data_IF_974013697996
#
_entry.id   IF_974013697996
#
_cell.length_a   1.000
_cell.length_b   1.000
_cell.length_c   1.000
_cell.angle_alpha   90.00
_cell.angle_beta   90.00
_cell.angle_gamma   90.00
#
_symmetry.space_group_name_H-M   'P 1'
#
loop_
_entity.id
_entity.type
_entity.pdbx_description
1 polymer ?
#
# COMPACT_ATOMS: atom_id res chain seq x y z
N UNK A 1 -5.18 -5.61 24.23
CA UNK A 1 -4.69 -5.70 22.97
C UNK A 1 -3.88 -7.10 23.47
N UNK A 2 -3.25 -7.74 22.30
CA UNK A 2 -1.91 -8.93 22.62
C UNK A 2 -1.10 -8.46 21.14
N UNK A 3 -0.22 -7.54 21.71
CA UNK A 3 0.46 -7.28 20.07
C UNK A 3 2.06 -7.81 19.88
N UNK A 4 2.12 -7.82 19.13
CA UNK A 4 3.25 -8.17 17.83
C UNK A 4 3.88 -7.69 17.32
N UNK A 5 4.91 -7.17 17.60
CA UNK A 5 5.41 -5.98 16.82
C UNK A 5 6.64 -6.23 16.09
N UNK A 6 7.13 -6.21 14.81
CA UNK A 6 7.61 -6.81 13.78
C UNK A 6 8.57 -5.57 12.59
N UNK A 7 9.66 -5.84 12.60
CA UNK A 7 10.44 -4.64 11.75
C UNK A 7 11.39 -5.54 10.48
N UNK A 8 11.11 -5.45 9.60
CA UNK A 8 12.28 -5.68 8.48
C UNK A 8 12.92 -5.10 7.91
N UNK A 9 14.44 -5.17 7.61
CA UNK A 9 15.45 -4.24 7.38
C UNK A 9 15.82 -4.25 6.19
N UNK A 10 15.91 -6.05 5.72
CA UNK A 10 15.55 -6.58 4.45
C UNK A 10 14.55 -6.22 3.46
N UNK A 11 14.67 -5.17 2.86
CA UNK A 11 13.76 -5.09 1.83
C UNK A 11 13.64 -5.30 0.29
N UNK A 12 14.70 -6.12 0.17
CA UNK A 12 15.12 -6.46 -1.21
C UNK A 12 14.46 -7.50 -1.67
N UNK A 13 14.19 -8.61 -0.61
CA UNK A 13 13.15 -9.91 -1.18
C UNK A 13 12.14 -9.36 -1.12
N UNK A 14 11.73 -8.29 -0.14
CA UNK A 14 10.22 -8.08 -0.04
C UNK A 14 9.48 -7.06 -1.28
N UNK A 15 10.84 -6.59 -1.74
CA UNK A 15 9.88 -5.38 -2.92
C UNK A 15 10.24 -5.56 -4.42
N UNK A 16 10.49 -7.52 -4.11
CA UNK A 16 10.89 -8.33 -5.47
C UNK A 16 12.34 -7.71 -6.22
N UNK A 17 13.16 -6.76 -5.82
CA UNK A 17 14.17 -6.83 -6.36
C UNK A 17 14.62 -8.41 -6.23
N UNK A 18 14.98 -9.22 -5.14
CA UNK A 18 15.48 -10.59 -4.82
C UNK A 18 14.02 -11.38 -4.76
N UNK A 19 13.48 -11.28 -6.00
CA UNK A 19 12.45 -12.41 -6.31
C UNK A 19 12.32 -14.01 -5.69
N UNK A 20 13.60 -14.92 -6.06
CA UNK A 20 13.39 -15.73 -5.40
C UNK A 20 13.76 -16.00 -3.89
N UNK A 21 14.39 -14.85 -3.46
CA UNK A 21 14.63 -14.82 -2.20
C UNK A 21 12.96 -14.84 -2.02
N UNK A 22 12.32 -13.57 -1.81
CA UNK A 22 11.63 -12.90 -1.77
C UNK A 22 9.89 -14.25 -1.29
N UNK A 23 9.93 -14.95 -2.45
CA UNK A 23 9.52 -16.14 -2.44
C UNK A 23 9.49 -17.27 -1.58
N UNK A 24 11.11 -17.46 -1.06
CA UNK A 24 11.47 -18.52 -0.62
C UNK A 24 11.02 -18.21 1.50
N UNK A 25 10.89 -17.07 1.47
CA UNK A 25 11.35 -16.28 3.01
C UNK A 25 9.87 -16.21 3.24
N UNK A 26 8.80 -15.71 1.88
CA UNK A 26 7.74 -15.18 2.70
C UNK A 26 6.63 -16.04 1.59
N UNK A 27 6.74 -16.45 0.83
CA UNK A 27 5.76 -17.49 0.45
C UNK A 27 4.75 -16.84 -0.56
N UNK A 28 5.49 -15.68 -0.68
CA UNK A 28 4.37 -14.82 -1.88
C UNK A 28 5.73 -14.42 -3.12
N UNK A 29 4.83 -13.88 -4.04
CA UNK A 29 5.71 -13.21 -5.47
C UNK A 29 5.63 -12.27 -5.38
N UNK A 30 6.49 -10.84 -4.90
CA UNK A 30 6.75 -9.72 -5.27
C UNK A 30 6.86 -9.20 -6.72
N UNK A 31 6.34 -8.02 -7.13
CA UNK A 31 7.02 -7.55 -8.51
C UNK A 31 7.69 -6.31 -8.19
N UNK A 32 8.96 -5.69 -8.77
CA UNK A 32 9.69 -5.17 -8.73
C UNK A 32 8.61 -3.76 -9.35
N UNK A 33 8.17 -2.94 -8.91
CA UNK A 33 6.91 -1.82 -9.13
C UNK A 33 7.14 -0.67 -8.88
N UNK A 34 6.77 0.49 -8.97
CA UNK A 34 6.92 1.96 -9.10
C UNK A 34 6.94 2.05 -6.89
N UNK A 35 6.00 1.53 -6.48
CA UNK A 35 5.29 1.95 -5.18
C UNK A 35 5.72 0.22 -4.76
N UNK A 36 7.23 0.18 -4.98
CA UNK A 36 8.24 -1.19 -4.13
C UNK A 36 7.67 -0.52 -2.81
N UNK A 37 7.78 0.23 -2.05
CA UNK A 37 7.78 0.45 -0.41
C UNK A 37 6.88 -0.35 0.29
N UNK A 38 5.52 -0.28 -0.47
CA UNK A 38 4.05 -0.40 -0.38
C UNK A 38 4.33 -2.27 -0.85
N UNK A 39 4.89 -2.55 -2.12
CA UNK A 39 5.14 -3.53 -2.19
C UNK A 39 5.27 -4.58 -0.73
N UNK A 40 6.45 -4.09 -0.26
CA UNK A 40 6.62 -4.90 0.69
C UNK A 40 6.16 -5.04 2.37
N UNK A 41 5.92 -3.73 2.45
CA UNK A 41 4.54 -3.74 3.60
C UNK A 41 3.75 -4.88 3.42
N UNK A 42 3.12 -5.12 2.03
CA UNK A 42 1.90 -6.13 1.75
C UNK A 42 2.56 -7.72 1.74
N UNK A 43 3.50 -8.03 1.42
CA UNK A 43 4.17 -9.03 1.71
C UNK A 43 4.43 -8.97 2.82
N UNK A 44 4.83 -8.76 3.52
CA UNK A 44 5.36 -8.78 4.86
C UNK A 44 3.98 -9.18 6.04
N UNK A 45 3.12 -8.05 5.67
CA UNK A 45 1.31 -8.14 6.42
C UNK A 45 0.85 -9.45 5.84
N UNK A 46 0.81 -9.51 4.81
CA UNK A 46 0.09 -10.93 4.22
C UNK A 46 0.80 -12.35 4.37
N UNK A 47 2.48 -12.19 4.51
CA UNK A 47 3.41 -13.41 5.21
C UNK A 47 2.51 -13.59 6.87
N UNK A 48 2.61 -12.64 7.40
CA UNK A 48 2.66 -13.15 8.96
C UNK A 48 0.94 -12.82 9.14
N UNK A 49 0.03 -12.49 8.70
CA UNK A 49 -1.75 -13.09 8.57
C UNK A 49 -1.69 -14.63 8.57
N UNK A 50 -1.04 -14.95 6.70
CA UNK A 50 -0.62 -16.77 6.83
C UNK A 50 -0.51 -17.31 7.51
N UNK A 51 0.75 -16.74 8.37
CA UNK A 51 1.76 -17.66 9.26
C UNK A 51 0.99 -17.87 10.51
N UNK A 52 -0.06 -17.02 10.99
CA UNK A 52 -0.85 -16.88 12.32
C UNK A 52 -1.90 -17.38 11.89
N UNK A 53 -2.43 -17.07 11.08
CA UNK A 53 -3.89 -18.43 10.55
C UNK A 53 -3.75 -19.86 10.62
N UNK A 54 -2.40 -20.55 10.11
CA UNK A 54 -2.29 -22.10 10.78
C UNK A 54 -2.46 -22.06 11.69
N UNK A 55 -1.96 -21.38 12.86
CA UNK A 55 -2.28 -21.89 14.62
C UNK A 55 -3.55 -21.03 14.99
N UNK A 56 -4.47 -21.04 14.34
CA UNK A 56 -6.02 -20.30 14.40
C UNK A 56 -5.32 -19.20 15.36
N UNK A 57 -5.23 -18.64 15.05
CA UNK A 57 -4.84 -16.72 15.71
C UNK A 57 -4.95 -15.93 14.22
N UNK A 58 -5.83 -14.86 14.18
CA UNK A 58 -5.90 -13.80 14.12
C UNK A 58 -4.62 -12.64 13.64
N UNK A 59 -3.93 -12.16 13.32
CA UNK A 59 -3.42 -11.02 12.93
C UNK A 59 -3.54 -10.10 12.20
N UNK A 60 -3.84 -8.80 13.14
CA UNK A 60 -4.68 -7.43 12.43
C UNK A 60 -3.71 -6.62 12.68
N UNK A 61 -3.27 -5.81 11.57
CA UNK A 61 -2.40 -4.54 11.20
C UNK A 61 -3.01 -3.49 12.04
N UNK A 62 -2.65 -3.09 12.96
CA UNK A 62 -3.14 -2.11 13.70
C UNK A 62 -2.24 -0.60 13.40
N UNK A 63 -0.75 -0.26 13.16
CA UNK A 63 -0.12 0.05 12.84
C UNK A 63 0.93 -0.51 12.04
N UNK A 64 1.57 0.14 10.65
CA UNK A 64 2.34 -0.51 10.29
C UNK A 64 2.69 0.78 9.10
N UNK A 65 3.98 0.80 8.62
CA UNK A 65 4.34 2.07 7.79
C UNK A 65 5.60 1.74 6.77
N UNK A 66 6.21 1.95 5.77
CA UNK A 66 7.45 1.77 5.60
C UNK A 66 8.15 2.78 5.24
N UNK A 67 8.77 3.20 6.03
CA UNK A 67 9.86 4.41 6.21
C UNK A 67 11.49 3.93 6.36
N UNK A 68 11.73 4.76 5.31
CA UNK A 68 12.93 5.03 4.85
C UNK A 68 13.79 3.35 4.50
N UNK A 69 14.41 2.93 5.33
CA UNK A 69 14.96 1.53 4.81
C UNK A 69 14.23 0.54 5.68
N UNK A 70 13.19 0.53 6.56
CA UNK A 70 12.49 -0.26 7.02
C UNK A 70 11.31 -0.39 6.73
N UNK A 71 10.07 -1.66 6.94
CA UNK A 71 9.11 -1.72 7.01
C UNK A 71 9.01 -2.12 8.83
N UNK A 72 8.07 -1.58 9.46
CA UNK A 72 7.67 -1.68 10.82
C UNK A 72 6.09 -2.40 10.94
N UNK A 73 5.45 -3.20 11.54
CA UNK A 73 4.35 -3.36 11.91
C UNK A 73 3.76 -3.47 12.97
N UNK A 74 2.98 -3.38 13.44
CA UNK A 74 2.35 -3.60 14.94
C UNK A 74 1.24 -4.19 14.81
N UNK A 75 0.71 -5.79 14.96
CA UNK A 75 0.13 -6.42 14.80
C UNK A 75 -0.78 -6.80 16.39
N UNK A 76 -2.46 -6.78 16.04
CA UNK A 76 -3.30 -7.46 17.08
C UNK A 76 -3.29 -8.74 17.37
N UNK A 77 -3.11 -9.47 18.34
CA UNK A 77 -3.69 -11.05 18.30
C UNK A 77 -5.12 -11.32 18.67
N UNK A 78 -5.56 -11.70 17.78
CA UNK A 78 -7.17 -12.85 17.95
C UNK A 78 -7.13 -14.38 18.45
N UNK A 79 -6.95 -14.99 18.81
CA UNK A 79 -6.85 -16.45 19.36
C UNK A 79 -8.72 -16.98 19.02
N UNK A 80 -9.28 -16.52 18.09
CA UNK A 80 -10.84 -16.84 17.43
C UNK A 80 -10.58 -17.23 16.42
N UNK A 81 -11.23 -18.56 15.75
CA UNK A 81 -10.58 -19.08 14.67
C UNK A 81 -11.39 -18.71 13.52
N UNK A 82 -12.54 -17.89 13.88
CA UNK A 82 -13.66 -17.18 12.85
C UNK A 82 -12.36 -15.47 12.26
N UNK A 83 -11.95 -15.17 13.41
CA UNK A 83 -11.16 -13.90 13.02
C UNK A 83 -9.91 -14.42 12.44
N UNK A 84 -9.43 -15.27 12.34
CA UNK A 84 -8.35 -16.12 11.64
C UNK A 84 -9.08 -16.10 10.02
N UNK A 85 -9.91 -16.64 9.84
CA UNK A 85 -10.54 -16.94 8.68
C UNK A 85 -10.64 -15.36 7.78
N UNK A 86 -11.33 -14.50 8.59
CA UNK A 86 -11.74 -13.06 7.90
C UNK A 86 -10.87 -12.52 7.58
N UNK A 87 -9.48 -12.81 8.51
CA UNK A 87 -8.51 -11.98 8.20
C UNK A 87 -7.46 -12.63 6.55
N UNK A 88 -7.90 -13.62 6.64
CA UNK A 88 -7.57 -14.42 4.91
C UNK A 88 -8.22 -14.08 4.24
N UNK A 89 -9.50 -13.38 4.52
CA UNK A 89 -10.07 -13.23 3.52
C UNK A 89 -9.63 -11.44 2.25
N UNK A 90 -8.96 -10.76 3.72
CA UNK A 90 -8.26 -9.63 3.19
C UNK A 90 -6.42 -9.93 2.31
N UNK A 91 -6.69 -11.00 2.40
CA UNK A 91 -5.67 -11.67 1.19
C UNK A 91 -6.08 -11.37 -0.22
N UNK A 92 -5.07 -11.07 -1.32
CA UNK A 92 -5.42 -11.49 -2.84
C UNK A 92 -4.25 -10.76 -3.43
N UNK A 93 -4.68 -10.36 -4.78
CA UNK A 93 -3.40 -10.30 -5.93
C UNK A 93 -3.72 -8.58 -6.06
N UNK A 94 -2.37 -8.12 -6.89
CA UNK A 94 -2.30 -7.25 -7.44
C UNK A 94 -2.05 -7.47 -8.84
N UNK A 95 -2.38 -6.72 -10.16
CA UNK A 95 -2.54 -7.57 -11.45
C UNK A 95 -2.02 -6.29 -11.93
N UNK A 96 -0.44 -5.94 -12.39
CA UNK A 96 -0.11 -4.99 -12.72
C UNK A 96 0.35 -4.93 -14.24
N UNK A 97 -0.06 -3.56 -14.85
CA UNK A 97 0.45 -3.73 -16.32
C UNK A 97 1.59 -2.72 -16.35
N UNK A 98 2.99 -2.80 -16.76
CA UNK A 98 4.08 -2.36 -16.75
C UNK A 98 4.04 -1.53 -17.88
N UNK A 99 3.26 -1.19 -18.71
CA UNK A 99 3.29 -0.79 -20.23
C UNK A 99 2.56 0.61 -20.10
N UNK A 100 1.47 0.58 -18.98
CA UNK A 100 0.66 1.80 -18.88
C UNK A 100 0.78 1.82 -16.96
N UNK A 101 1.08 1.15 -16.04
CA UNK A 101 0.59 1.38 -14.95
C UNK A 101 -0.50 1.16 -14.48
N UNK A 102 -1.79 0.52 -15.04
CA UNK A 102 -2.69 0.45 -14.58
C UNK A 102 -2.69 -1.40 -14.18
N UNK A 103 -3.30 -1.10 -12.96
CA UNK A 103 -3.80 -1.98 -12.32
C UNK A 103 -5.39 -2.34 -11.45
N UNK A 104 -5.08 -4.03 -10.87
CA UNK A 104 -6.25 -4.07 -10.20
C UNK A 104 -5.94 -4.94 -9.45
N UNK A 105 -6.60 -4.82 -8.06
CA UNK A 105 -6.38 -5.43 -6.97
C UNK A 105 -7.73 -6.55 -6.74
N UNK A 106 -7.24 -8.06 -6.44
CA UNK A 106 -8.72 -9.26 -6.11
C UNK A 106 -8.32 -9.61 -5.29
N UNK A 107 -9.68 -9.55 -4.23
CA UNK A 107 -9.05 -10.60 -2.78
C UNK A 107 -9.51 -12.35 -3.16
N UNK A 108 -8.91 -12.70 -2.60
CA UNK A 108 -8.76 -14.19 -2.17
C UNK A 108 -7.42 -14.73 -2.12
N UNK A 109 -8.15 -16.49 -2.36
CA UNK A 109 -6.55 -17.04 -2.42
C UNK A 109 -5.96 -18.15 -3.87
N UNK A 110 -6.47 -17.79 -4.50
CA UNK A 110 -6.61 -18.17 -6.09
C UNK A 110 -6.47 -16.80 -6.84
N UNK A 111 -5.44 -16.34 -7.53
CA UNK A 111 -4.58 -15.36 -8.58
C UNK A 111 -5.99 -15.89 -10.21
N UNK A 112 -6.21 -14.87 -10.10
CA UNK A 112 -7.30 -14.41 -11.66
C UNK A 112 -6.82 -13.43 -12.33
N UNK A 113 -5.47 -13.28 -12.64
CA UNK A 113 -5.12 -12.22 -13.64
C UNK A 113 -6.00 -12.32 -15.16
N UNK A 114 -6.29 -10.79 -15.84
CA UNK A 114 -6.66 -10.74 -16.77
C UNK A 114 -5.89 -11.18 -17.81
N UNK A 115 -6.16 -11.91 -19.02
CA UNK A 115 -5.47 -12.24 -19.87
C UNK A 115 -4.86 -11.33 -20.51
N UNK A 116 -4.88 -9.70 -20.53
CA UNK A 116 -4.37 -9.01 -21.18
C UNK A 116 -5.08 -7.46 -20.17
N UNK A 117 -3.83 -6.67 -20.35
CA UNK A 117 -4.34 -4.84 -19.56
C UNK A 117 -5.58 -4.51 -20.56
N UNK A 118 -7.07 -4.09 -19.56
CA UNK A 118 -8.02 -3.76 -19.78
C UNK A 118 -7.87 -2.26 -20.29
N UNK A 119 -6.76 -1.13 -19.86
CA UNK A 119 -6.53 0.15 -20.50
C UNK A 119 -5.22 -0.27 -21.74
N UNK A 120 -4.57 -1.28 -21.73
CA UNK A 120 -3.89 -0.99 -23.20
C UNK A 120 -3.50 -2.14 -23.74
N UNK A 121 -4.22 -3.61 -23.49
CA UNK A 121 -3.67 -4.70 -23.96
C UNK A 121 -2.95 -5.26 -24.30
N UNK A 122 -1.74 -5.11 -23.17
CA UNK A 122 -0.50 -5.09 -23.19
C UNK A 122 -0.54 -6.72 -22.22
N UNK A 123 0.59 -7.39 -21.49
CA UNK A 123 0.87 -7.93 -20.74
C UNK A 123 0.53 -7.76 -19.34
N UNK A 124 0.21 -8.72 -18.48
CA UNK A 124 -0.10 -7.96 -16.79
C UNK A 124 0.65 -9.16 -15.72
N UNK A 125 1.37 -8.70 -14.82
CA UNK A 125 2.30 -9.53 -14.08
C UNK A 125 1.39 -9.38 -13.09
N UNK A 126 1.58 -10.76 -11.78
CA UNK A 126 0.57 -10.93 -11.10
C UNK A 126 1.45 -10.61 -9.55
N UNK A 127 1.33 -10.09 -8.54
CA UNK A 127 1.89 -9.95 -7.38
C UNK A 127 1.20 -10.75 -6.17
N UNK A 128 1.70 -11.69 -5.76
CA UNK A 128 1.05 -12.03 -3.97
C UNK A 128 1.31 -13.28 -3.94
N UNK A 129 0.48 -14.12 -2.77
CA UNK A 129 -0.50 -13.20 -2.00
C UNK A 129 0.17 -12.15 -1.01
N UNK A 130 -0.58 -11.07 -1.40
CA UNK A 130 -0.66 -9.53 -0.35
C UNK A 130 -1.68 -9.71 0.57
N UNK A 131 -1.02 -8.93 1.51
CA UNK A 131 -2.18 -8.15 2.81
C UNK A 131 -3.04 -6.74 1.57
N UNK A 132 -4.05 -6.78 1.28
CA UNK A 132 -4.66 -6.08 0.86
C UNK A 132 -5.66 -5.27 1.82
N UNK A 133 -6.23 -5.49 2.53
CA UNK A 133 -6.87 -4.55 3.77
C UNK A 133 -5.99 -3.22 4.31
N UNK A 134 -6.89 -2.88 5.38
CA UNK A 134 -5.95 -1.53 6.23
C UNK A 134 -4.80 -2.12 6.34
N UNK A 135 -3.92 -1.01 6.49
CA UNK A 135 -2.22 -1.30 7.05
C UNK A 135 -2.70 -0.68 8.55
N UNK A 136 -3.50 -0.01 8.39
CA UNK A 136 -3.51 0.57 10.18
C UNK A 136 -4.95 0.96 10.72
N UNK A 137 -5.06 0.83 12.19
CA UNK A 137 -6.34 0.90 12.80
C UNK A 137 -6.29 2.25 13.26
N UNK A 138 -7.01 3.58 12.54
CA UNK A 138 -7.24 5.04 12.76
C UNK A 138 -7.48 5.12 14.22
N UNK A 139 -8.14 4.73 14.65
CA UNK A 139 -8.63 4.71 16.24
C UNK A 139 -7.35 4.58 16.86
N UNK A 140 -6.56 3.49 16.84
CA UNK A 140 -4.99 3.20 17.15
C UNK A 140 -4.18 3.99 17.20
N UNK A 141 -4.20 4.37 15.97
CA UNK A 141 -3.38 5.59 15.59
C UNK A 141 -3.40 6.86 16.36
N UNK A 142 -4.71 7.49 16.44
CA UNK A 142 -5.12 8.38 17.10
C UNK A 142 -4.66 7.91 18.63
N UNK A 143 -4.90 7.21 19.36
CA UNK A 143 -4.47 6.62 20.64
C UNK A 143 -3.03 6.54 20.76
N UNK A 144 -2.46 6.50 20.14
CA UNK A 144 -0.68 6.26 20.17
C UNK A 144 -0.26 7.72 20.15
N UNK A 145 -0.79 8.62 19.06
CA UNK A 145 -0.62 10.00 18.66
C UNK A 145 -0.73 10.74 20.17
N UNK A 146 -1.82 11.02 20.53
CA UNK A 146 -2.43 11.19 21.97
C UNK A 146 -1.13 10.70 23.33
N UNK A 147 -0.75 9.61 23.05
CA UNK A 147 0.41 9.11 24.44
C UNK A 147 2.01 9.20 23.84
N UNK A 148 1.99 9.95 22.78
CA UNK A 148 3.55 9.94 22.06
C UNK A 148 4.57 11.30 23.57
N UNK A 149 5.45 10.86 23.59
CA UNK A 149 6.50 11.72 24.67
C UNK A 149 7.53 11.88 24.14
N UNK A 150 7.71 13.35 24.37
CA UNK A 150 9.90 13.89 23.71
C UNK A 150 10.84 12.78 24.49
N UNK A 151 10.61 12.35 25.22
CA UNK A 151 11.08 11.51 26.20
C UNK A 151 12.84 10.83 25.11
N UNK A 152 12.46 10.47 24.01
CA UNK A 152 13.17 9.93 22.67
C UNK A 152 13.44 10.79 21.92
N UNK A 153 13.32 12.45 21.77
CA UNK A 153 13.44 13.26 21.04
C UNK A 153 12.81 13.35 19.60
N UNK A 154 11.92 12.24 19.81
CA UNK A 154 11.62 11.69 18.15
C UNK A 154 9.95 12.49 17.86
N UNK A 155 8.93 12.92 18.87
CA UNK A 155 8.25 12.98 19.08
C UNK A 155 7.43 13.71 17.79
N UNK A 156 8.00 15.11 17.07
CA UNK A 156 7.52 15.43 16.21
C UNK A 156 7.26 14.98 15.20
N UNK A 157 8.90 13.68 14.81
CA UNK A 157 8.68 13.59 13.38
C UNK A 157 7.91 12.08 13.78
N UNK A 158 7.67 11.43 14.68
CA UNK A 158 6.43 10.31 14.97
C UNK A 158 5.19 10.78 14.99
N UNK A 159 4.48 12.44 15.60
CA UNK A 159 3.45 12.86 15.12
C UNK A 159 3.28 13.37 13.58
N UNK A 160 4.17 13.74 12.53
CA UNK A 160 4.32 13.72 11.31
C UNK A 160 3.75 12.57 10.48
N UNK A 161 4.74 11.43 10.99
CA UNK A 161 4.47 10.11 10.44
C UNK A 161 2.73 9.85 10.58
N UNK A 162 2.26 9.53 11.97
CA UNK A 162 0.85 9.11 12.19
C UNK A 162 0.19 9.91 11.56
N UNK A 163 -0.03 11.64 11.70
CA UNK A 163 -0.92 12.05 11.64
C UNK A 163 -0.99 12.17 9.64
N UNK A 164 0.47 11.56 8.89
CA UNK A 164 0.28 11.23 7.49
C UNK A 164 -1.07 9.72 7.56
N UNK A 165 -0.39 8.96 8.17
CA UNK A 165 -1.13 7.68 8.35
C UNK A 165 -2.42 7.70 8.42
N UNK A 166 -2.81 8.65 9.36
CA UNK A 166 -4.16 8.47 9.99
C UNK A 166 -4.93 9.54 8.43
N UNK A 167 -4.63 9.87 7.80
CA UNK A 167 -4.86 10.60 6.73
C UNK A 167 -5.47 9.93 5.37
N UNK A 168 -4.02 8.96 5.32
CA UNK A 168 -4.17 8.10 4.07
C UNK A 168 -5.48 7.17 4.00
N UNK A 169 -5.75 7.19 2.27
CA UNK A 169 -6.57 5.81 2.19
C UNK A 169 -6.42 5.01 1.95
N UNK A 170 -7.30 3.39 2.17
CA UNK A 170 -7.14 2.57 2.24
C UNK A 170 -7.07 2.00 1.13
N UNK A 171 -6.04 2.07 0.10
CA UNK A 171 -6.50 1.57 -1.23
C UNK A 171 -5.29 0.81 -1.28
N UNK A 172 -5.11 -0.36 -2.38
CA UNK A 172 -4.35 -1.19 -2.49
C UNK A 172 -3.54 -0.55 -3.84
N UNK A 173 -2.82 0.43 -3.46
CA UNK A 173 -1.53 0.77 -3.68
C UNK A 173 -1.39 2.09 -4.23
N UNK A 174 -0.20 2.96 -3.63
CA UNK A 174 -0.09 4.64 -4.32
C UNK A 174 0.45 4.32 -5.57
N UNK A 175 0.11 5.21 -5.89
CA UNK A 175 0.91 5.87 -7.18
C UNK A 175 2.13 7.02 -6.67
N UNK A 176 3.12 7.13 -7.94
CA UNK A 176 4.00 7.94 -7.65
C UNK A 176 3.40 9.06 -8.92
N UNK A 177 3.85 10.22 -8.73
CA UNK A 177 3.58 11.60 -9.39
C UNK A 177 4.41 11.82 -10.62
N UNK A 178 5.45 11.99 -10.24
CA UNK A 178 6.36 11.95 -10.70
C UNK A 178 6.76 11.03 -12.00
N UNK A 179 6.76 9.35 -11.90
CA UNK A 179 6.58 8.33 -12.44
C UNK A 179 5.29 8.36 -13.13
N UNK A 180 3.79 8.77 -12.60
CA UNK A 180 2.83 8.80 -13.85
C UNK A 180 3.31 10.07 -15.03
N UNK A 181 3.45 11.21 -14.58
CA UNK A 181 3.94 12.43 -15.55
C UNK A 181 4.69 12.28 -16.55
N UNK A 182 5.96 11.40 -15.77
CA UNK A 182 7.36 10.80 -17.24
C UNK A 182 6.11 10.11 -18.26
N UNK A 183 5.47 9.01 -17.55
CA UNK A 183 4.95 8.01 -18.40
C UNK A 183 4.16 8.52 -19.84
N UNK A 184 3.65 9.73 -19.18
CA UNK A 184 2.35 10.60 -20.57
C UNK A 184 2.85 11.87 -20.91
N UNK A 185 4.82 11.63 -20.86
CA UNK A 185 5.59 13.22 -21.47
C UNK A 185 5.07 14.75 -20.74
N UNK A 186 4.38 14.58 -19.71
CA UNK A 186 4.28 15.57 -18.49
C UNK A 186 5.11 16.42 -17.89
N UNK A 187 4.97 17.36 -17.30
CA UNK A 187 5.62 17.93 -15.70
C UNK A 187 4.67 17.94 -15.19
N UNK A 188 5.20 17.40 -14.19
CA UNK A 188 4.53 17.06 -12.43
C UNK A 188 4.43 18.61 -12.01
N UNK A 189 3.15 18.78 -11.49
CA UNK A 189 2.65 19.99 -11.21
C UNK A 189 2.57 20.09 -9.39
N UNK A 190 2.23 20.97 -8.63
CA UNK A 190 2.75 20.99 -6.99
C UNK A 190 1.35 19.90 -6.83
N UNK A 191 2.12 18.80 -5.69
CA UNK A 191 1.48 18.08 -5.42
C UNK A 191 -0.12 17.99 -5.05
N UNK A 192 -0.15 19.44 -4.12
CA UNK A 192 -1.65 19.70 -3.57
C UNK A 192 -2.18 20.04 -4.46
N UNK A 193 -1.49 20.95 -6.02
CA UNK A 193 -2.95 21.40 -6.87
C UNK A 193 -3.41 19.90 -7.46
N UNK A 194 -2.32 19.13 -7.86
CA UNK A 194 -2.17 17.48 -8.46
C UNK A 194 -3.64 17.24 -7.98
N UNK A 195 -3.65 16.89 -6.66
CA UNK A 195 -4.86 16.18 -5.34
C UNK A 195 -6.22 16.83 -6.01
N UNK A 196 -5.92 18.29 -5.41
CA UNK A 196 -7.27 18.84 -5.36
C UNK A 196 -7.83 19.35 -6.72
N UNK A 197 -7.42 19.04 -8.00
CA UNK A 197 -7.98 18.30 -9.08
C UNK A 197 -8.53 17.08 -9.29
N UNK A 198 -8.01 15.99 -8.71
CA UNK A 198 -8.79 14.42 -8.57
C UNK A 198 -9.81 14.53 -7.44
N UNK A 199 -9.36 15.19 -6.76
CA UNK A 199 -10.82 15.73 -5.79
C UNK A 199 -11.89 16.66 -6.46
N UNK A 200 -11.48 17.39 -6.72
CA UNK A 200 -12.29 18.21 -8.10
C UNK A 200 -12.79 17.54 -8.94
N UNK A 201 -12.57 16.24 -9.57
CA UNK A 201 -13.23 15.65 -10.40
C UNK A 201 -13.73 14.29 -9.75
N UNK A 202 -14.18 14.67 -8.28
CA UNK A 202 -14.93 13.62 -7.63
C UNK A 202 -13.99 12.40 -7.29
N UNK A 203 -13.18 12.39 -7.04
CA UNK A 203 -12.30 11.25 -6.35
C UNK A 203 -11.58 11.30 -5.55
N UNK A 204 -11.89 10.18 -4.67
CA UNK A 204 -10.88 10.34 -2.95
C UNK A 204 -9.33 10.47 -3.39
N UNK A 205 -8.60 11.30 -2.94
CA UNK A 205 -7.18 11.32 -2.89
C UNK A 205 -6.40 11.62 -1.59
N UNK A 206 -5.10 11.36 -1.31
CA UNK A 206 -4.69 11.83 -0.02
C UNK A 206 -3.45 11.20 -0.50
N UNK A 207 -2.29 11.67 0.27
CA UNK A 207 -0.76 11.59 0.41
C UNK A 207 -0.66 10.90 1.38
N UNK A 208 0.81 9.91 1.09
CA UNK A 208 0.76 9.13 1.46
C UNK A 208 2.71 8.77 2.23
N UNK A 209 2.59 8.12 3.18
CA UNK A 209 4.12 8.06 4.04
C UNK A 209 5.15 8.04 2.98
N UNK A 210 4.88 6.98 2.04
CA UNK A 210 5.85 6.40 1.29
C UNK A 210 7.26 7.49 0.98
N UNK A 211 6.49 8.90 0.65
CA UNK A 211 7.39 9.81 -0.34
C UNK A 211 6.74 10.78 -0.71
N UNK A 212 7.38 12.05 -0.85
CA UNK A 212 6.61 13.73 -1.05
C UNK A 212 5.84 13.70 -2.61
N UNK A 213 6.12 12.40 -3.28
CA UNK A 213 5.20 12.44 -4.88
C UNK A 213 4.17 11.55 -4.95
N UNK A 214 4.23 11.12 -3.62
CA UNK A 214 2.89 9.36 -3.71
C UNK A 214 1.46 9.95 -3.03
N UNK A 215 0.81 9.26 -3.61
CA UNK A 215 -0.52 9.96 -3.39
C UNK A 215 -1.39 8.33 -3.57
N UNK A 216 -2.32 8.20 -3.37
CA UNK A 216 -3.54 7.63 -3.50
C UNK A 216 -5.04 7.73 -4.01
N UNK A 217 -5.52 7.06 -4.35
CA UNK A 217 -6.81 7.44 -5.03
C UNK A 217 -7.70 6.22 -5.50
N UNK A 218 -9.14 6.38 -5.61
CA UNK A 218 -9.80 5.16 -5.69
C UNK A 218 -9.77 5.04 -7.98
N UNK A 219 -9.20 6.62 -8.30
CA UNK A 219 -9.35 6.40 -9.86
C UNK A 219 -8.44 5.47 -10.30
N UNK A 220 -8.43 4.77 -11.33
CA UNK A 220 -7.74 4.35 -12.04
C UNK A 220 -6.78 5.49 -13.02
N UNK A 221 -5.47 4.86 -13.59
CA UNK A 221 -4.58 5.63 -14.05
C UNK A 221 -4.84 6.34 -15.27
N UNK A 222 -5.89 6.07 -16.12
CA UNK A 222 -6.76 6.86 -16.80
C UNK A 222 -7.41 8.23 -16.90
N UNK A 223 -8.47 7.83 -15.49
CA UNK A 223 -9.07 8.94 -14.71
C UNK A 223 -7.79 9.66 -13.98
N UNK A 224 -6.99 9.58 -13.53
CA UNK A 224 -5.84 10.26 -12.92
C UNK A 224 -5.39 11.38 -14.20
N UNK A 225 -4.90 10.66 -15.18
CA UNK A 225 -4.25 11.30 -16.46
C UNK A 225 -5.60 12.43 -16.97
N UNK A 226 -6.81 11.82 -17.01
CA UNK A 226 -7.91 13.26 -17.16
C UNK A 226 -8.19 14.05 -16.69
N UNK A 227 -7.90 13.54 -14.93
CA UNK A 227 -8.62 14.77 -14.25
C UNK A 227 -7.24 15.74 -14.00
N UNK A 228 -6.22 15.31 -13.82
CA UNK A 228 -5.29 16.29 -13.72
C UNK A 228 -4.87 16.79 -15.19
N UNK A 229 -5.22 16.77 -16.40
CA UNK A 229 -4.41 17.52 -17.21
C UNK A 229 -4.85 18.79 -17.01
N UNK A 230 -3.62 19.49 -17.50
CA UNK A 230 -3.63 20.68 -17.27
C UNK A 230 -4.38 21.92 -18.42
N UNK A 231 -4.65 20.79 -19.46
CA UNK A 231 -5.77 21.34 -20.29
C UNK A 231 -7.03 21.52 -19.98
N UNK A 232 -7.19 20.64 -19.01
CA UNK A 232 -8.66 20.24 -18.86
C UNK A 232 -9.55 21.38 -17.94
N UNK A 233 -8.98 22.21 -17.90
CA UNK A 233 -9.62 23.05 -16.82
C UNK A 233 -10.21 24.32 -17.47
N UNK A 234 -11.74 24.46 -17.10
CA UNK A 234 -12.96 25.44 -17.72
C UNK A 234 -12.31 26.51 -16.74
N UNK A 235 -11.30 27.36 -17.14
CA UNK A 235 -11.05 28.78 -16.53
C UNK A 235 -12.45 29.79 -16.53
#
# INVERSE_FOLDING_TARGET
RHLVCVTATDTAPLCGAHEASGTRSYSAVPQNTEYHPEMGLRVLLGALVRTAARYDVAATPVLSHATSHYVRTYLDLSRRASDANDALESLGYVHHCFSCLHRESRAGLIARPPAECPACGANVRTAGPLWLGQSHDNAFVGEVCDRLTNELGTEERSRDLLTTLDAELDTPTHYDQHHLCRQWGRSASAMDEFLDRLRGAGFAASRTHFGGTTFETDASVGEIETATDPASDPG
#
